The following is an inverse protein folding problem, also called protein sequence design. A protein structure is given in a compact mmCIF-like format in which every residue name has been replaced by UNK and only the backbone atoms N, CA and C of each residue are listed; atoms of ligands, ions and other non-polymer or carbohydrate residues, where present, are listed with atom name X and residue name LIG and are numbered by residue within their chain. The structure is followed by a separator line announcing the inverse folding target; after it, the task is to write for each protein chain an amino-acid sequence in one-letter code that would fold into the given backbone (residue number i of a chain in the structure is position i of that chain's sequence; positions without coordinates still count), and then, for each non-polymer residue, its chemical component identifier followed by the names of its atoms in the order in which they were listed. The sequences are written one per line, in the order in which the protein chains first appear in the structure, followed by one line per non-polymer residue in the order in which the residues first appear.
data_IF_949655863327
#
_entry.id   IF_949655863327
#
_cell.length_a   1.000
_cell.length_b   1.000
_cell.length_c   1.000
_cell.angle_alpha   90.00
_cell.angle_beta   90.00
_cell.angle_gamma   90.00
#
_symmetry.space_group_name_H-M   'P 1'
#
loop_
_entity.id
_entity.type
_entity.pdbx_description
1 polymer ?
#
# COMPACT_ATOMS: atom_id res chain seq x y z
N UNK A 1 -9.42 -10.36 -2.93
CA UNK A 1 -8.01 -10.63 -2.98
C UNK A 1 -7.67 -11.61 -4.02
N UNK A 2 -7.17 -11.42 -4.50
CA UNK A 2 -6.14 -12.41 -5.84
C UNK A 2 -5.55 -13.08 -4.72
N UNK A 3 -5.52 -14.71 -5.34
CA UNK A 3 -4.50 -15.74 -4.67
C UNK A 3 -3.71 -15.28 -5.27
N UNK A 4 -2.46 -16.39 -5.17
CA UNK A 4 -1.23 -16.40 -5.48
C UNK A 4 -0.47 -16.33 -6.92
N UNK A 5 -1.27 -17.37 -7.14
CA UNK A 5 -1.42 -17.70 -8.88
C UNK A 5 -2.39 -16.53 -9.96
N UNK A 6 -3.40 -15.82 -9.27
CA UNK A 6 -4.18 -15.03 -10.06
C UNK A 6 -3.46 -13.52 -10.10
N UNK A 7 -2.68 -13.64 -9.09
CA UNK A 7 -1.55 -12.35 -9.18
C UNK A 7 -0.65 -12.67 -10.20
N UNK A 8 0.06 -14.04 -10.24
CA UNK A 8 1.02 -14.06 -11.21
C UNK A 8 0.28 -13.98 -12.67
N UNK A 9 -0.73 -15.05 -12.53
CA UNK A 9 -0.77 -14.29 -14.34
C UNK A 9 -1.63 -13.17 -14.52
N UNK A 10 -2.32 -12.15 -13.45
CA UNK A 10 -2.42 -10.93 -13.69
C UNK A 10 -0.93 -9.78 -14.36
N UNK A 11 -0.09 -10.30 -13.22
CA UNK A 11 1.36 -10.10 -13.64
C UNK A 11 1.78 -10.12 -15.03
N UNK A 12 1.63 -11.27 -15.21
CA UNK A 12 2.42 -11.60 -16.43
C UNK A 12 1.52 -11.11 -17.46
N UNK A 13 0.37 -10.98 -17.82
CA UNK A 13 -0.55 -10.39 -18.91
C UNK A 13 -0.06 -8.85 -19.03
N UNK A 14 0.35 -8.55 -18.13
CA UNK A 14 0.79 -7.08 -18.22
C UNK A 14 2.61 -6.70 -18.74
N UNK A 15 3.12 -7.58 -18.47
CA UNK A 15 4.79 -7.32 -18.24
C UNK A 15 4.76 -7.73 -19.75
N UNK A 16 5.99 -7.27 -20.79
CA UNK A 16 7.25 -7.30 -21.63
C UNK A 16 7.83 -8.85 -21.60
N UNK A 17 8.14 -9.18 -23.08
CA UNK A 17 8.47 -10.10 -22.61
C UNK A 17 10.11 -10.19 -21.74
N UNK A 18 10.59 -9.29 -21.65
CA UNK A 18 11.56 -9.38 -20.65
C UNK A 18 11.70 -9.10 -19.43
N UNK A 19 10.45 -8.72 -18.83
CA UNK A 19 9.90 -8.45 -17.71
C UNK A 19 9.23 -9.90 -17.21
N UNK A 20 8.49 -10.84 -18.19
CA UNK A 20 7.99 -11.72 -18.09
C UNK A 20 9.81 -12.96 -18.29
N UNK A 21 10.63 -13.11 -18.56
CA UNK A 21 12.05 -13.88 -18.55
C UNK A 21 12.35 -13.59 -17.16
N UNK A 22 12.14 -11.99 -16.46
CA UNK A 22 13.30 -11.89 -15.86
C UNK A 22 12.28 -12.37 -14.61
N UNK A 23 10.89 -12.43 -14.27
CA UNK A 23 10.03 -12.59 -13.31
C UNK A 23 10.50 -14.23 -13.38
N UNK A 24 10.07 -14.91 -13.90
CA UNK A 24 10.18 -16.20 -14.06
C UNK A 24 11.22 -17.04 -13.90
N UNK A 25 12.52 -16.59 -13.98
CA UNK A 25 14.12 -16.55 -13.34
C UNK A 25 13.79 -16.46 -11.91
N UNK A 26 13.85 -15.25 -11.30
CA UNK A 26 13.75 -14.87 -10.36
C UNK A 26 13.10 -15.47 -9.50
N UNK A 27 11.77 -15.81 -9.90
CA UNK A 27 10.55 -17.12 -9.17
C UNK A 27 11.02 -18.29 -8.96
N UNK A 28 12.25 -18.49 -9.75
CA UNK A 28 12.75 -20.04 -9.86
C UNK A 28 13.67 -20.31 -9.05
N UNK A 29 14.87 -18.81 -8.82
CA UNK A 29 15.77 -18.75 -7.68
C UNK A 29 15.24 -18.88 -6.69
N UNK A 30 14.29 -17.85 -6.18
CA UNK A 30 13.72 -17.89 -4.75
C UNK A 30 13.31 -18.88 -4.39
N UNK A 31 12.48 -19.51 -5.06
CA UNK A 31 11.78 -21.22 -5.21
C UNK A 31 12.79 -22.05 -3.73
N UNK A 32 13.72 -22.01 -5.16
CA UNK A 32 15.36 -23.02 -5.11
C UNK A 32 15.82 -22.62 -3.47
N UNK A 33 15.98 -20.88 -3.23
CA UNK A 33 17.12 -20.72 -2.52
C UNK A 33 16.23 -20.66 -0.58
N UNK A 34 15.26 -20.05 -0.78
CA UNK A 34 14.49 -20.16 0.79
C UNK A 34 14.76 -18.87 1.27
N UNK A 35 14.70 -18.76 2.26
CA UNK A 35 14.83 -18.11 3.52
C UNK A 35 15.92 -18.72 4.11
N UNK A 36 17.16 -17.17 4.37
CA UNK A 36 18.47 -17.70 4.58
C UNK A 36 18.56 -16.63 5.65
N UNK A 37 18.67 -16.82 6.88
CA UNK A 37 18.42 -16.14 7.78
C UNK A 37 19.94 -16.09 8.61
N UNK A 38 20.95 -16.79 8.60
CA UNK A 38 22.69 -16.81 8.79
C UNK A 38 23.21 -16.78 7.48
N UNK A 39 22.73 -16.43 6.55
CA UNK A 39 24.47 -16.47 5.15
C UNK A 39 24.88 -15.15 4.84
N UNK A 40 25.51 -15.39 5.01
CA UNK A 40 26.83 -14.29 4.71
C UNK A 40 26.37 -13.33 3.60
N UNK A 41 25.71 -12.13 3.85
CA UNK A 41 25.20 -10.85 2.48
C UNK A 41 23.69 -11.47 1.71
N UNK A 42 23.14 -10.51 0.97
CA UNK A 42 21.92 -10.81 0.71
C UNK A 42 21.95 -11.85 -0.59
N UNK A 43 21.09 -12.93 -0.54
CA UNK A 43 20.57 -13.83 -1.69
C UNK A 43 20.19 -13.29 -2.73
N UNK A 44 20.68 -13.81 -4.08
CA UNK A 44 19.97 -13.38 -5.52
C UNK A 44 18.83 -12.40 -5.57
N UNK A 45 17.99 -13.24 -4.78
CA UNK A 45 16.37 -13.19 -4.99
C UNK A 45 16.62 -11.99 -4.20
N UNK A 46 16.84 -11.39 -2.96
CA UNK A 46 16.80 -10.15 -1.91
C UNK A 46 17.24 -8.98 -2.93
N UNK A 47 18.29 -9.35 -3.93
CA UNK A 47 18.70 -8.20 -4.99
C UNK A 47 17.77 -8.20 -6.00
N UNK A 48 16.88 -8.83 -7.02
CA UNK A 48 16.14 -8.86 -7.72
C UNK A 48 14.39 -8.26 -6.88
N UNK A 49 14.48 -8.81 -5.40
CA UNK A 49 13.22 -8.25 -4.33
C UNK A 49 13.69 -6.36 -4.87
N UNK A 50 14.67 -6.12 -4.38
CA UNK A 50 15.27 -4.66 -4.23
C UNK A 50 15.04 -3.72 -5.92
N UNK A 51 15.56 -4.66 -6.52
CA UNK A 51 15.71 -3.96 -8.11
C UNK A 51 14.39 -4.14 -8.88
N UNK A 52 13.06 -4.98 -8.37
CA UNK A 52 11.91 -5.08 -8.99
C UNK A 52 11.17 -3.74 -9.87
N UNK A 53 11.66 -2.89 -9.64
CA UNK A 53 11.09 -1.78 -9.96
C UNK A 53 11.73 -1.33 -11.31
N UNK A 54 13.08 -1.67 -11.80
CA UNK A 54 13.88 -0.86 -13.11
C UNK A 54 13.01 -2.45 -14.04
N UNK A 55 12.85 -3.99 -13.51
CA UNK A 55 12.54 -5.24 -14.26
C UNK A 55 10.98 -5.34 -14.56
N UNK A 56 10.48 -4.85 -13.69
CA UNK A 56 8.61 -4.88 -13.80
C UNK A 56 8.34 -3.62 -15.01
N UNK A 57 8.26 -3.73 -16.15
CA UNK A 57 8.05 -3.33 -17.26
C UNK A 57 6.66 -3.51 -17.72
N UNK A 58 5.68 -2.56 -17.99
CA UNK A 58 4.50 -2.83 -18.60
C UNK A 58 4.36 -2.93 -20.27
N UNK A 59 4.27 -3.96 -21.10
CA UNK A 59 4.06 -4.15 -21.84
C UNK A 59 3.14 -3.09 -22.74
N UNK A 60 4.11 -2.48 -23.54
CA UNK A 60 3.61 -0.79 -24.27
C UNK A 60 2.46 -1.18 -24.91
N UNK A 61 1.63 -0.67 -24.63
CA UNK A 61 0.39 -0.79 -26.00
C UNK A 61 0.93 -0.25 -27.28
N UNK A 62 1.13 -1.62 -27.97
CA UNK A 62 1.94 -1.59 -29.42
C UNK A 62 1.44 -0.55 -29.85
N UNK A 63 2.07 0.43 -30.89
CA UNK A 63 1.33 1.32 -31.96
C UNK A 63 1.36 0.46 -32.82
N UNK A 64 -0.40 0.41 -33.07
CA UNK A 64 -0.70 -0.18 -34.18
C UNK A 64 -0.65 1.19 -35.13
N UNK A 65 0.41 0.92 -35.67
CA UNK A 65 0.67 1.85 -37.11
C UNK A 65 1.38 0.35 -37.90
N UNK A 66 0.41 -0.06 -38.19
CA UNK A 66 0.29 -0.94 -40.14
C UNK A 66 -0.05 0.31 -40.94
N UNK A 67 1.12 0.83 -41.31
CA UNK A 67 0.77 1.67 -42.31
C UNK A 67 1.89 1.11 -43.49
N UNK A 68 1.42 0.73 -44.69
CA UNK A 68 2.12 0.64 -45.74
C UNK A 68 3.22 1.72 -45.96
N UNK A 69 4.20 1.03 -46.43
CA UNK A 69 5.43 1.92 -46.99
C UNK A 69 5.01 2.43 -48.34
N UNK A 70 4.98 4.06 -48.66
CA UNK A 70 4.87 4.39 -49.48
C UNK A 70 6.43 4.19 -50.59
N UNK A 71 6.29 3.86 -51.69
CA UNK A 71 7.49 3.58 -52.95
C UNK A 71 8.18 4.97 -52.73
N UNK A 72 9.28 3.98 -53.00
CA UNK A 72 10.53 5.09 -53.41
C UNK A 72 10.18 6.52 -54.83
N UNK A 73 10.21 7.28 -54.55
CA UNK A 73 10.99 8.31 -55.51
C UNK A 73 12.38 9.06 -55.21
N UNK A 74 13.44 9.49 -56.29
CA UNK A 74 14.49 9.38 -56.42
C UNK A 74 15.15 11.04 -56.43
N UNK A 75 16.03 11.01 -55.35
CA UNK A 75 17.41 12.01 -55.50
C UNK A 75 17.09 13.62 -56.00
N UNK A 76 17.45 14.55 -55.84
CA UNK A 76 18.59 15.49 -56.30
C UNK A 76 19.39 16.23 -55.03
N UNK A 77 20.66 16.60 -55.54
CA UNK A 77 21.89 16.64 -55.30
C UNK A 77 22.61 18.25 -54.82
N UNK A 78 23.09 17.95 -53.53
CA UNK A 78 24.07 19.32 -53.06
C UNK A 78 24.39 20.78 -53.28
N UNK A 79 25.15 21.74 -52.64
CA UNK A 79 26.47 21.16 -51.79
C UNK A 79 26.26 22.04 -50.23
N UNK A 80 27.33 21.73 -50.16
CA UNK A 80 28.14 22.52 -48.40
C UNK A 80 28.72 23.82 -48.75
N UNK A 81 29.57 24.46 -47.47
CA UNK A 81 30.71 24.54 -47.65
C UNK A 81 31.24 24.70 -45.99
N UNK A 82 32.46 23.87 -46.10
CA UNK A 82 33.90 24.28 -45.16
C UNK A 82 33.77 24.68 -43.63
N UNK A 83 34.83 24.27 -42.74
CA UNK A 83 34.81 23.97 -41.08
C UNK A 83 35.36 25.88 -41.19
N UNK A 84 36.95 25.66 -39.95
CA UNK A 84 37.67 24.91 -39.49
C UNK A 84 37.71 24.92 -37.51
N UNK A 85 38.09 23.41 -37.37
CA UNK A 85 38.39 23.19 -36.03
C UNK A 85 39.37 24.08 -35.12
N UNK A 86 39.61 24.38 -33.85
CA UNK A 86 40.64 23.84 -33.14
C UNK A 86 39.88 23.89 -31.64
N UNK A 87 40.39 22.84 -31.07
CA UNK A 87 41.68 22.43 -30.24
C UNK A 87 41.42 23.28 -28.82
N UNK A 88 41.82 22.66 -27.43
CA UNK A 88 41.99 22.82 -26.47
C UNK A 88 41.90 21.65 -25.31
N UNK A 89 42.51 20.82 -24.88
CA UNK A 89 42.97 19.77 -23.70
C UNK A 89 43.37 20.86 -22.47
N UNK A 90 43.63 20.46 -21.23
CA UNK A 90 42.77 19.47 -20.43
C UNK A 90 43.08 20.35 -19.18
N UNK A 91 42.96 19.48 -17.74
CA UNK A 91 42.84 19.33 -16.21
C UNK A 91 42.16 19.48 -15.35
N UNK A 92 41.58 19.05 -14.18
CA UNK A 92 42.11 17.95 -13.38
C UNK A 92 41.92 19.16 -12.29
N UNK A 93 41.52 18.96 -11.40
CA UNK A 93 41.46 18.54 -10.07
C UNK A 93 40.32 18.17 -8.46
N UNK A 94 40.59 17.33 -8.39
CA UNK A 94 39.77 17.19 -6.74
C UNK A 94 41.10 17.62 -5.66
N UNK A 95 40.92 17.52 -4.77
CA UNK A 95 40.37 17.07 -3.64
C UNK A 95 39.90 17.54 -2.68
N UNK A 96 39.31 17.82 -1.59
CA UNK A 96 39.34 17.57 0.20
C UNK A 96 37.71 18.20 0.54
N UNK A 97 37.24 17.85 0.95
CA UNK A 97 36.95 17.15 2.76
C UNK A 97 36.87 17.90 3.58
N UNK A 98 35.93 18.35 4.43
CA UNK A 98 36.04 18.44 6.37
C UNK A 98 34.47 17.99 6.77
N UNK A 99 34.49 17.30 7.36
CA UNK A 99 33.25 17.20 8.10
C UNK A 99 33.18 17.84 9.61
N UNK A 100 31.76 18.55 9.87
CA UNK A 100 31.85 19.00 10.93
C UNK A 100 30.41 18.37 11.67
N UNK A 101 29.92 17.71 13.00
CA UNK A 101 29.06 17.04 13.22
C UNK A 101 28.19 18.00 14.04
N UNK A 102 26.74 17.53 14.76
CA UNK A 102 25.88 18.67 15.55
C UNK A 102 26.06 19.20 16.23
N UNK A 103 25.10 20.46 16.67
CA UNK A 103 25.06 21.19 17.51
C UNK A 103 23.45 21.39 18.07
N UNK A 104 23.09 21.01 19.55
CA UNK A 104 22.03 20.40 19.99
C UNK A 104 20.86 20.82 20.16
N UNK A 105 19.89 20.46 20.63
CA UNK A 105 18.61 20.71 20.86
C UNK A 105 17.95 21.47 22.32
N UNK A 106 18.06 22.43 22.35
CA UNK A 106 17.15 22.80 23.86
C UNK A 106 15.25 23.40 22.82
N UNK A 107 14.83 22.87 23.98
CA UNK A 107 13.57 23.38 24.19
C UNK A 107 12.92 24.11 25.87
N UNK A 108 11.71 24.31 25.77
CA UNK A 108 10.58 24.53 25.18
C UNK A 108 10.41 25.88 25.45
N UNK A 109 9.34 27.06 25.09
CA UNK A 109 8.91 28.06 25.46
C UNK A 109 7.12 28.56 24.98
N UNK A 110 6.27 28.98 25.98
CA UNK A 110 5.01 28.87 25.59
C UNK A 110 4.93 30.66 24.76
N UNK A 111 3.49 30.99 24.23
CA UNK A 111 2.73 31.73 24.14
C UNK A 111 2.86 32.85 23.06
N UNK A 112 2.00 32.12 22.35
CA UNK A 112 1.37 33.22 20.69
C UNK A 112 1.79 34.97 20.61
N UNK A 113 1.31 35.31 19.20
CA UNK A 113 -0.26 35.62 19.62
C UNK A 113 -0.89 35.50 18.00
N UNK A 114 -2.10 35.55 18.01
CA UNK A 114 -3.12 35.74 16.94
C UNK A 114 -2.73 36.43 15.90
N UNK A 115 -2.95 36.45 14.19
CA UNK A 115 -2.70 37.64 13.23
C UNK A 115 -3.53 36.49 12.20
N UNK A 116 -4.20 37.50 11.26
CA UNK A 116 -6.00 37.67 10.75
C UNK A 116 -5.66 36.49 9.38
N UNK A 117 -7.18 36.44 9.07
CA UNK A 117 -7.55 35.59 7.82
C UNK A 117 -7.06 36.39 6.75
N UNK A 118 -6.40 35.69 6.04
CA UNK A 118 -5.91 35.90 4.60
C UNK A 118 -7.28 34.48 3.47
N UNK A 119 -7.17 35.39 2.32
CA UNK A 119 -8.68 34.78 1.52
C UNK A 119 -7.99 33.25 0.99
N UNK A 120 -8.93 32.56 1.45
CA UNK A 120 -9.24 30.91 0.58
C UNK A 120 -8.19 31.02 -0.78
N UNK A 121 -7.23 30.15 -0.81
CA UNK A 121 -7.23 29.63 -2.03
C UNK A 121 -7.56 28.67 -2.44
N UNK A 122 -8.11 28.68 -3.67
CA UNK A 122 -8.77 27.20 -4.39
C UNK A 122 -8.01 26.16 -4.11
N UNK A 123 -9.01 25.14 -3.91
CA UNK A 123 -8.51 23.86 -3.58
C UNK A 123 -7.57 22.94 -4.63
N UNK A 124 -6.41 22.80 -4.87
CA UNK A 124 -5.43 21.70 -5.67
C UNK A 124 -6.40 20.51 -5.74
N UNK A 125 -6.42 19.68 -6.78
CA UNK A 125 -6.97 18.84 -7.05
C UNK A 125 -6.46 17.86 -6.31
N UNK A 126 -7.50 16.94 -5.24
CA UNK A 126 -6.53 15.73 -4.96
C UNK A 126 -6.04 15.08 -5.88
N UNK A 127 -4.58 14.48 -5.84
CA UNK A 127 -4.37 13.42 -6.70
C UNK A 127 -5.75 12.50 -6.65
N UNK A 128 -6.11 11.64 -7.35
CA UNK A 128 -6.76 10.38 -6.97
C UNK A 128 -5.78 9.71 -6.76
N UNK A 129 -6.28 9.32 -5.77
CA UNK A 129 -5.79 8.00 -5.20
C UNK A 129 -6.48 6.95 -5.58
N UNK A 130 -6.18 5.99 -6.95
CA UNK A 130 -6.84 4.82 -7.06
C UNK A 130 -7.60 4.30 -5.94
N UNK A 131 -8.77 3.56 -5.86
CA UNK A 131 -9.53 2.86 -4.34
C UNK A 131 -9.03 1.56 -3.69
N UNK A 132 -8.56 1.62 -3.24
CA UNK A 132 -7.78 0.19 -2.67
C UNK A 132 -8.64 -0.56 -2.51
N UNK A 133 -8.99 -1.62 -3.74
CA UNK A 133 -9.34 -2.57 -3.66
C UNK A 133 -8.76 -3.44 -3.97
N UNK A 134 -8.86 -4.77 -3.13
CA UNK A 134 -7.51 -5.59 -3.45
C UNK A 134 -7.35 -6.02 -4.50
N UNK A 135 -6.16 -5.64 -5.41
CA UNK A 135 -6.42 -5.25 -7.04
C UNK A 135 -7.52 -6.87 -7.84
N UNK A 136 -8.30 -6.26 -8.45
CA UNK A 136 -9.24 -6.71 -9.60
C UNK A 136 -8.05 -7.38 -10.35
N UNK A 137 -8.00 -8.13 -11.05
CA UNK A 137 -6.87 -9.20 -11.64
C UNK A 137 -6.77 -8.03 -13.06
N UNK A 138 -7.79 -7.60 -13.44
CA UNK A 138 -8.14 -6.29 -14.60
C UNK A 138 -7.83 -4.88 -13.94
N UNK A 139 -7.38 -4.80 -12.87
CA UNK A 139 -7.37 -3.46 -12.20
C UNK A 139 -6.07 -2.76 -11.68
N UNK A 140 -4.96 -3.92 -12.19
CA UNK A 140 -3.61 -3.58 -12.20
C UNK A 140 -2.75 -2.68 -13.09
N UNK A 141 -2.35 -1.99 -12.59
CA UNK A 141 -1.76 -0.55 -12.88
C UNK A 141 -0.23 -0.97 -13.28
N UNK A 142 0.34 0.06 -14.41
CA UNK A 142 2.09 -0.37 -14.61
C UNK A 142 2.68 -0.03 -13.23
N UNK A 143 2.02 0.95 -12.68
CA UNK A 143 2.30 1.14 -11.48
C UNK A 143 2.25 0.32 -10.51
N UNK A 144 1.68 -0.83 -9.90
CA UNK A 144 1.48 -1.90 -9.07
C UNK A 144 2.53 -3.03 -9.62
N UNK A 145 2.28 -3.37 -11.06
CA UNK A 145 3.94 -4.22 -10.94
C UNK A 145 4.64 -4.34 -10.24
N UNK A 146 5.53 -3.41 -10.47
CA UNK A 146 7.27 -3.57 -8.89
C UNK A 146 6.51 -4.33 -7.66
N UNK A 147 5.28 -3.73 -6.73
CA UNK A 147 5.01 -3.81 -6.00
C UNK A 147 4.37 -5.64 -6.09
N UNK A 148 3.12 -6.00 -6.92
CA UNK A 148 3.27 -7.80 -7.21
C UNK A 148 4.53 -8.00 -7.74
N UNK A 149 5.39 -7.75 -8.43
CA UNK A 149 6.63 -8.55 -8.63
C UNK A 149 7.33 -8.91 -7.24
N UNK A 150 7.30 -8.20 -6.21
CA UNK A 150 8.24 -8.37 -4.97
C UNK A 150 7.16 -9.06 -4.22
N UNK A 151 5.87 -9.03 -3.85
CA UNK A 151 4.52 -9.92 -3.67
C UNK A 151 4.83 -11.52 -3.85
N UNK A 152 5.01 -11.51 -5.20
CA UNK A 152 5.17 -13.34 -5.84
C UNK A 152 6.44 -13.65 -5.48
N UNK A 153 7.47 -12.79 -6.02
CA UNK A 153 9.19 -13.26 -4.99
C UNK A 153 9.05 -13.53 -3.59
N UNK A 154 8.87 -12.71 -2.50
CA UNK A 154 8.91 -13.42 -0.91
C UNK A 154 7.81 -14.66 -1.04
N UNK A 155 6.78 -14.60 -1.73
CA UNK A 155 5.85 -15.73 -1.72
C UNK A 155 6.77 -17.15 -1.94
N UNK A 156 7.55 -16.92 -3.45
CA UNK A 156 8.16 -18.14 -4.12
C UNK A 156 9.34 -18.08 -3.16
N UNK A 157 9.77 -17.33 -2.38
CA UNK A 157 10.87 -17.29 -1.54
C UNK A 157 10.24 -18.41 -0.44
N UNK A 158 9.73 -18.01 -0.06
CA UNK A 158 8.50 -18.58 1.45
C UNK A 158 9.60 -18.25 2.73
N UNK A 159 9.35 -16.25 2.30
CA UNK A 159 9.68 -15.56 3.33
C UNK A 159 8.94 -15.67 4.88
N UNK A 160 10.23 -16.07 5.44
CA UNK A 160 9.84 -15.98 6.94
C UNK A 160 9.89 -14.83 7.73
N UNK A 161 9.37 -14.56 8.81
CA UNK A 161 9.14 -13.28 10.12
C UNK A 161 10.95 -12.64 9.57
N UNK A 162 11.86 -13.00 10.29
CA UNK A 162 13.13 -12.57 10.42
C UNK A 162 13.55 -11.63 8.77
N UNK A 163 13.33 -12.62 7.93
CA UNK A 163 13.29 -12.03 6.39
C UNK A 163 12.61 -10.99 6.15
N UNK A 164 11.45 -11.26 6.09
CA UNK A 164 10.47 -9.89 5.95
C UNK A 164 10.58 -8.76 7.00
N UNK A 165 11.10 -8.85 8.50
CA UNK A 165 11.55 -8.38 8.98
C UNK A 165 12.72 -7.19 8.95
N UNK A 166 13.40 -8.13 8.39
CA UNK A 166 15.08 -7.39 7.87
C UNK A 166 14.94 -6.23 6.51
N UNK A 167 14.16 -7.66 5.71
CA UNK A 167 13.81 -6.29 4.57
C UNK A 167 12.84 -5.19 4.51
N UNK A 168 11.84 -5.24 5.74
CA UNK A 168 11.33 -4.10 6.18
C UNK A 168 12.42 -2.82 6.86
N UNK A 169 12.65 -3.16 7.84
CA UNK A 169 13.70 -2.33 8.50
C UNK A 169 15.23 -1.62 7.21
N UNK A 170 15.07 -2.27 6.50
CA UNK A 170 16.12 -1.72 5.70
C UNK A 170 15.59 -1.34 3.95
N UNK A 171 14.58 -1.28 4.02
CA UNK A 171 13.90 -0.95 2.73
C UNK A 171 13.75 0.19 2.29
N UNK A 172 13.56 0.43 1.29
CA UNK A 172 12.53 2.11 0.54
C UNK A 172 11.27 1.74 0.84
N UNK A 173 10.41 3.17 0.80
CA UNK A 173 8.85 3.00 1.44
C UNK A 173 8.17 2.12 -0.15
N UNK A 174 8.56 1.66 -0.99
CA UNK A 174 7.99 0.43 -1.94
C UNK A 174 8.37 -0.67 -1.54
N UNK A 175 9.60 -0.71 -1.21
CA UNK A 175 10.04 -2.06 -0.87
C UNK A 175 8.95 -2.77 1.06
N UNK A 176 9.05 -1.45 1.25
CA UNK A 176 8.64 -1.63 3.02
C UNK A 176 6.54 -2.13 2.74
N UNK A 177 5.90 -1.30 1.69
CA UNK A 177 4.60 -1.32 1.38
C UNK A 177 4.34 -3.10 0.11
N UNK A 178 5.56 -3.35 -0.33
CA UNK A 178 5.35 -4.97 -1.03
C UNK A 178 5.28 -6.02 0.42
N UNK A 179 6.69 -5.59 1.46
CA UNK A 179 6.27 -6.44 2.20
C UNK A 179 4.77 -6.63 3.23
N UNK A 180 4.00 -5.44 3.45
CA UNK A 180 3.10 -5.18 4.31
C UNK A 180 1.96 -5.70 3.43
N UNK A 181 1.85 -6.06 1.68
CA UNK A 181 0.65 -6.59 1.10
C UNK A 181 1.14 -7.53 0.64
N UNK A 182 2.46 -8.07 1.33
CA UNK A 182 3.00 -9.78 1.04
C UNK A 182 2.14 -10.17 1.86
N UNK A 183 2.21 -9.75 3.35
CA UNK A 183 1.79 -10.43 4.49
C UNK A 183 0.69 -11.62 4.73
N UNK A 184 -0.44 -11.30 4.17
CA UNK A 184 -1.74 -12.54 3.91
C UNK A 184 -1.44 -13.87 3.00
N UNK A 185 0.00 -13.77 1.97
CA UNK A 185 0.27 -14.75 1.14
C UNK A 185 1.41 -15.12 1.86
N UNK A 186 1.99 -14.53 3.08
CA UNK A 186 2.86 -15.78 3.36
C UNK A 186 2.59 -16.54 4.61
N UNK A 187 3.42 -17.57 4.90
CA UNK A 187 3.13 -18.06 6.33
C UNK A 187 2.94 -17.68 7.40
N UNK A 188 3.17 -16.51 7.22
CA UNK A 188 3.10 -15.50 8.51
C UNK A 188 1.52 -15.15 8.88
N UNK A 189 0.70 -15.44 7.81
CA UNK A 189 -0.77 -15.19 8.22
C UNK A 189 -1.33 -15.90 8.76
N UNK A 190 -0.60 -16.58 9.51
CA UNK A 190 -1.59 -17.64 10.57
C UNK A 190 -1.69 -16.73 12.05
N UNK A 191 -0.40 -16.33 12.15
CA UNK A 191 0.46 -15.61 13.50
C UNK A 191 0.67 -14.28 13.64
N UNK A 192 0.56 -13.71 14.69
CA UNK A 192 1.08 -12.18 15.14
C UNK A 192 2.32 -11.72 14.50
N UNK A 193 3.27 -12.68 14.27
CA UNK A 193 4.55 -12.23 14.23
C UNK A 193 5.05 -11.17 13.51
N UNK A 194 4.33 -10.41 12.45
CA UNK A 194 4.89 -9.52 11.68
C UNK A 194 3.80 -8.11 12.10
N UNK A 195 2.84 -8.24 13.15
CA UNK A 195 2.19 -7.31 13.64
C UNK A 195 3.12 -6.08 14.43
N UNK A 196 4.34 -5.89 14.74
CA UNK A 196 5.36 -5.14 14.56
C UNK A 196 5.16 -4.09 13.26
N UNK A 197 5.18 -5.26 12.20
CA UNK A 197 5.71 -4.03 10.98
C UNK A 197 4.55 -3.54 10.87
N UNK A 198 3.60 -3.70 11.11
CA UNK A 198 2.28 -3.02 11.21
C UNK A 198 1.61 -1.72 11.46
N UNK A 199 2.02 -2.05 12.99
CA UNK A 199 2.11 -0.88 14.00
C UNK A 199 3.45 -0.09 13.37
N UNK A 200 4.53 -0.36 13.27
CA UNK A 200 5.53 0.66 12.73
C UNK A 200 5.10 1.48 11.23
N UNK A 201 4.61 0.75 10.53
CA UNK A 201 4.04 1.51 9.26
C UNK A 201 3.02 2.69 9.80
N UNK A 202 2.03 2.21 10.65
CA UNK A 202 0.60 2.67 10.93
C UNK A 202 0.79 3.72 12.01
N UNK A 203 2.49 4.11 12.62
CA UNK A 203 3.42 5.47 13.15
C UNK A 203 3.75 6.87 12.30
N UNK A 204 3.68 5.81 10.56
CA UNK A 204 4.17 6.94 9.65
C UNK A 204 3.21 8.15 9.13
N UNK A 205 3.38 8.89 8.78
CA UNK A 205 2.45 9.52 7.58
C UNK A 205 2.22 9.07 6.31
N UNK A 206 3.54 8.27 5.75
CA UNK A 206 3.13 7.86 4.42
C UNK A 206 1.74 7.66 4.24
N UNK A 207 0.69 7.62 3.37
CA UNK A 207 -0.50 6.98 3.29
C UNK A 207 -0.31 5.89 2.50
N UNK A 208 0.48 5.53 1.63
CA UNK A 208 0.70 4.52 0.76
C UNK A 208 1.65 3.31 1.94
N UNK A 209 2.43 3.31 2.35
CA UNK A 209 2.43 2.64 3.88
C UNK A 209 1.30 2.26 4.58
N UNK A 210 0.80 3.52 5.06
CA UNK A 210 -0.58 3.11 5.77
C UNK A 210 -2.18 2.28 5.41
N UNK A 211 -2.09 2.81 3.95
CA UNK A 211 -2.85 2.07 2.96
C UNK A 211 -2.69 0.09 3.13
N UNK A 212 -0.92 -0.07 3.10
CA UNK A 212 -0.97 -1.24 2.82
C UNK A 212 -0.71 -1.64 3.79
N UNK A 213 -0.78 -1.34 5.16
CA UNK A 213 -0.83 -1.69 6.83
C UNK A 213 -2.07 -2.08 7.48
N UNK A 214 -3.35 -1.60 6.74
CA UNK A 214 -4.45 -1.68 6.97
C UNK A 214 -5.32 -2.70 5.85
N UNK A 215 -4.51 -3.67 5.91
CA UNK A 215 -4.80 -5.27 4.97
C UNK A 215 -5.22 -6.30 6.08
N UNK A 216 -5.67 -6.82 5.23
CA UNK A 216 -5.99 -8.16 5.84
C UNK A 216 -5.44 -8.92 6.93
N UNK A 217 -3.93 -8.51 6.86
CA UNK A 217 -3.31 -9.36 7.61
C UNK A 217 -3.34 -8.28 9.02
N UNK A 218 -3.44 -6.77 8.97
CA UNK A 218 -4.61 -5.96 10.25
C UNK A 218 -5.50 -5.91 10.78
N UNK A 219 -6.40 -6.92 9.97
CA UNK A 219 -7.70 -7.01 10.14
C UNK A 219 -7.99 -8.75 10.92
N UNK A 220 -7.12 -9.36 10.86
CA UNK A 220 -6.71 -10.38 10.78
C UNK A 220 -6.03 -10.01 13.12
N UNK A 221 -5.16 -9.58 12.89
CA UNK A 221 -3.84 -9.34 13.97
C UNK A 221 -4.19 -8.02 14.87
N UNK A 222 -4.55 -7.10 14.59
CA UNK A 222 -4.99 -6.29 15.00
C UNK A 222 -5.41 -6.36 16.63
N UNK A 223 -5.39 -5.55 18.06
CA UNK A 223 -6.14 -5.91 18.97
C UNK A 223 -6.93 -4.58 18.39
N UNK A 224 -8.23 -4.82 19.32
CA UNK A 224 -9.55 -3.65 19.24
C UNK A 224 -9.28 -2.36 19.02
N UNK A 225 -8.21 -2.60 20.04
CA UNK A 225 -7.97 -0.81 20.36
C UNK A 225 -6.69 -0.09 19.15
N UNK A 226 -6.00 -1.17 18.93
CA UNK A 226 -5.00 -0.67 17.77
C UNK A 226 -5.82 -0.59 16.19
N UNK A 227 -6.64 -1.54 15.71
CA UNK A 227 -7.94 -1.61 14.72
C UNK A 227 -8.40 -0.20 14.96
N UNK A 228 -8.60 0.77 15.44
CA UNK A 228 -9.69 1.64 15.86
C UNK A 228 -8.88 2.49 15.46
N UNK A 229 -7.96 2.73 16.19
CA UNK A 229 -6.70 3.79 16.06
C UNK A 229 -6.68 4.05 14.67
N UNK A 230 -5.87 2.77 14.22
CA UNK A 230 -5.85 2.59 12.59
C UNK A 230 -7.06 3.54 11.38
N UNK A 231 -8.25 3.03 11.79
CA UNK A 231 -9.47 3.55 11.02
C UNK A 231 -9.54 5.07 11.30
N UNK A 232 -9.37 5.39 12.45
CA UNK A 232 -9.01 7.20 13.37
C UNK A 232 -7.63 7.55 11.94
N UNK A 233 -6.75 7.31 12.12
CA UNK A 233 -5.59 7.63 11.36
C UNK A 233 -5.85 7.75 9.50
N UNK A 234 -6.92 6.71 9.12
CA UNK A 234 -6.97 6.48 7.88
C UNK A 234 -7.85 7.63 7.64
N UNK A 235 -8.94 7.91 7.88
CA UNK A 235 -9.75 9.08 8.14
C UNK A 235 -9.21 10.55 8.34
N UNK A 236 -8.15 10.50 9.17
CA UNK A 236 -7.29 11.87 9.39
C UNK A 236 -5.87 12.25 8.04
N UNK A 237 -5.63 11.37 7.46
CA UNK A 237 -4.84 10.97 6.68
C UNK A 237 -5.36 11.43 5.29
N UNK A 238 -5.99 10.87 5.04
CA UNK A 238 -7.11 10.88 3.96
C UNK A 238 -6.62 9.76 2.77
N UNK A 239 -6.61 8.29 3.59
CA UNK A 239 -6.79 7.12 3.43
C UNK A 239 -8.04 6.75 3.16
N UNK A 240 -8.00 6.05 2.07
CA UNK A 240 -9.84 5.84 1.30
C UNK A 240 -9.83 4.57 2.45
N UNK A 241 -11.19 4.67 2.94
CA UNK A 241 -11.52 3.60 4.18
C UNK A 241 -12.17 1.98 3.44
N UNK A 242 -11.88 2.09 1.59
CA UNK A 242 -11.69 0.63 0.85
C UNK A 242 -10.43 -0.01 1.25
N UNK A 243 -9.69 0.59 1.45
CA UNK A 243 -7.85 0.25 2.02
C UNK A 243 -8.39 -0.77 3.17
N UNK A 244 -9.56 -0.18 4.58
CA UNK A 244 -9.43 -0.81 5.71
C UNK A 244 -9.70 -2.40 5.10
N UNK A 245 -9.13 -3.19 5.13
CA UNK A 245 -10.28 -4.41 5.22
C UNK A 245 -10.76 -5.20 6.21
N UNK A 246 -12.07 -5.90 5.85
CA UNK A 246 -13.03 -6.38 6.57
C UNK A 246 -13.56 -5.16 7.68
N UNK A 247 -13.65 -4.03 7.23
CA UNK A 247 -14.09 -2.77 7.92
C UNK A 247 -15.96 -3.04 8.41
N UNK A 248 -15.79 -3.19 7.65
CA UNK A 248 -17.68 -3.23 8.16
C UNK A 248 -18.05 -4.13 9.10
N UNK A 249 -17.27 -5.56 8.86
CA UNK A 249 -17.47 -6.32 10.00
C UNK A 249 -17.26 -6.19 11.37
N UNK A 250 -15.98 -5.63 11.25
CA UNK A 250 -14.82 -4.92 12.69
C UNK A 250 -15.91 -4.08 13.28
N UNK A 251 -16.40 -3.05 12.41
CA UNK A 251 -17.48 -2.25 12.97
C UNK A 251 -18.62 -2.46 13.32
N UNK A 252 -19.19 -3.45 13.05
CA UNK A 252 -20.54 -3.21 13.09
C UNK A 252 -20.67 -3.57 14.46
N UNK A 253 -21.56 -2.85 15.54
CA UNK A 253 -21.83 -2.79 17.09
C UNK A 253 -20.84 -2.43 17.71
N UNK A 254 -19.27 -1.63 16.92
CA UNK A 254 -18.22 -0.99 17.88
C UNK A 254 -18.52 0.11 18.24
N UNK A 255 -19.64 0.48 19.68
CA UNK A 255 -19.33 1.49 20.12
C UNK A 255 -18.24 2.92 20.78
N UNK A 256 -17.42 1.77 21.12
CA UNK A 256 -16.23 2.81 21.71
C UNK A 256 -15.61 3.36 20.34
N UNK A 257 -16.05 2.57 18.96
CA UNK A 257 -15.55 3.13 17.96
C UNK A 257 -16.53 4.14 17.28
N UNK A 258 -17.52 4.61 17.33
CA UNK A 258 -18.65 5.08 17.52
C UNK A 258 -18.46 6.30 18.09
N UNK A 259 -18.29 5.90 19.63
CA UNK A 259 -17.88 7.46 20.40
C UNK A 259 -16.89 7.74 19.81
N UNK A 260 -15.71 7.53 19.42
CA UNK A 260 -13.82 8.12 19.19
C UNK A 260 -14.46 8.87 17.84
N UNK A 261 -15.36 8.26 16.83
CA UNK A 261 -15.40 9.07 15.66
C UNK A 261 -16.91 10.15 16.07
N UNK A 262 -17.64 10.46 16.64
CA UNK A 262 -18.37 11.37 17.25
C UNK A 262 -17.50 12.56 17.95
N UNK A 263 -16.24 12.10 19.06
CA UNK A 263 -15.54 13.29 19.01
C UNK A 263 -14.83 13.41 17.85
N UNK A 264 -14.01 12.87 17.40
CA UNK A 264 -13.50 13.68 16.44
C UNK A 264 -14.36 14.52 15.24
N UNK A 265 -15.43 14.01 14.98
CA UNK A 265 -16.47 15.04 14.09
C UNK A 265 -16.87 16.14 14.88
N UNK A 266 -17.17 16.19 16.23
CA UNK A 266 -16.84 17.16 17.07
C UNK A 266 -15.95 18.17 16.93
N UNK A 267 -14.65 17.74 16.88
CA UNK A 267 -13.51 18.18 16.86
C UNK A 267 -13.03 18.92 15.63
N UNK A 268 -12.98 18.43 14.57
CA UNK A 268 -13.08 19.26 13.22
C UNK A 268 -14.10 19.81 13.06
N UNK A 269 -15.44 19.69 13.63
CA UNK A 269 -16.58 21.14 13.05
C UNK A 269 -16.40 22.05 14.07
N UNK A 270 -15.38 22.21 14.89
CA UNK A 270 -15.41 23.18 16.02
C UNK A 270 -13.96 24.06 15.48
N UNK A 271 -13.30 23.10 14.75
CA UNK A 271 -12.43 23.87 14.56
C UNK A 271 -12.37 24.39 12.78
N UNK A 272 -13.80 24.49 12.23
CA UNK A 272 -14.32 24.97 10.86
C UNK A 272 -13.44 24.27 9.61
N UNK A 273 -12.80 22.78 10.14
CA UNK A 273 -12.37 21.82 9.14
C UNK A 273 -13.13 20.75 9.06
N UNK A 274 -13.69 20.60 7.46
CA UNK A 274 -14.90 19.25 7.06
C UNK A 274 -14.73 17.74 7.45
N UNK A 275 -15.33 17.30 8.20
CA UNK A 275 -15.89 16.08 8.07
C UNK A 275 -15.32 15.08 6.91
N UNK A 276 -14.71 13.90 7.19
CA UNK A 276 -14.39 12.96 6.07
C UNK A 276 -15.76 12.50 5.69
N UNK A 277 -15.93 12.39 4.06
CA UNK A 277 -17.22 11.73 3.79
C UNK A 277 -17.19 10.34 4.39
N UNK A 278 -16.37 9.27 3.99
CA UNK A 278 -16.26 8.09 4.97
C UNK A 278 -16.89 7.99 6.62
N UNK A 279 -16.34 8.46 7.46
CA UNK A 279 -17.01 8.80 8.78
C UNK A 279 -17.99 8.55 9.03
N UNK A 280 -19.14 8.94 8.43
CA UNK A 280 -20.83 9.00 8.37
C UNK A 280 -20.96 7.47 8.24
N UNK A 281 -20.42 6.70 6.93
CA UNK A 281 -20.39 5.49 6.51
C UNK A 281 -19.95 4.25 7.94
N UNK A 282 -19.01 4.69 8.26
CA UNK A 282 -18.61 3.99 9.66
C UNK A 282 -19.20 4.32 10.64
N UNK A 283 -19.73 4.96 10.96
CA UNK A 283 -20.88 5.71 12.40
C UNK A 283 -22.38 4.93 12.31
N UNK A 284 -22.86 4.57 10.90
CA UNK A 284 -24.20 4.31 10.21
C UNK A 284 -23.63 2.00 10.65
N UNK A 285 -22.60 1.97 10.09
CA UNK A 285 -21.87 0.76 11.03
C UNK A 285 -21.53 0.29 12.46
N UNK A 286 -21.50 1.32 13.06
CA UNK A 286 -21.05 0.91 14.42
C UNK A 286 -22.45 1.36 15.03
N UNK A 287 -23.68 1.77 14.80
CA UNK A 287 -24.64 1.81 15.22
C UNK A 287 -26.07 0.72 14.99
N UNK A 288 -25.25 0.40 13.97
CA UNK A 288 -26.45 -0.85 13.24
C UNK A 288 -26.76 -2.08 14.42
N UNK A 289 -27.99 -2.28 14.57
CA UNK A 289 -28.54 -3.00 15.77
C UNK A 289 -28.13 -4.26 15.23
N UNK A 290 -27.84 -5.60 16.24
CA UNK A 290 -27.71 -6.89 15.81
C UNK A 290 -29.23 -7.43 15.29
N UNK A 291 -29.19 -7.77 13.92
CA UNK A 291 -30.17 -8.24 13.75
C UNK A 291 -30.93 -9.13 14.52
N UNK A 292 -32.83 -8.63 14.93
CA UNK A 292 -33.32 -9.15 15.55
C UNK A 292 -34.05 -10.80 14.69
N UNK A 293 -33.06 -11.53 13.59
CA UNK A 293 -33.75 -12.41 12.79
C UNK A 293 -33.30 -13.92 12.77
N UNK A 294 -32.30 -13.68 14.20
CA UNK A 294 -31.60 -15.45 14.47
C UNK A 294 -32.32 -15.84 15.61
N UNK A 295 -33.46 -15.46 16.44
CA UNK A 295 -34.52 -15.80 17.13
C UNK A 295 -35.18 -17.48 16.89
N UNK A 296 -34.45 -18.56 17.27
CA UNK A 296 -35.38 -19.81 16.88
C UNK A 296 -36.23 -19.46 17.13
N UNK A 297 -37.51 -19.82 17.20
CA UNK A 297 -39.33 -19.57 16.89
C UNK A 297 -39.52 -20.66 17.62
N UNK A 298 -39.39 -20.79 18.88
CA UNK A 298 -39.57 -21.63 20.07
C UNK A 298 -41.30 -21.90 19.88
N UNK A 299 -41.71 -23.30 18.75
CA UNK A 299 -43.48 -23.27 19.41
C UNK A 299 -43.67 -22.64 20.35
N UNK A 300 -44.53 -22.07 20.44
CA UNK A 300 -45.82 -21.99 21.54
C UNK A 300 -47.09 -23.26 21.45
N UNK A 301 -46.47 -24.06 22.34
CA UNK A 301 -47.33 -25.07 22.84
C UNK A 301 -48.64 -24.54 23.03
N UNK A 302 -49.37 -25.18 22.98
CA UNK A 302 -51.06 -24.71 23.27
C UNK A 302 -51.42 -25.06 24.59
N UNK A 303 -51.44 -23.94 25.72
CA UNK A 303 -51.73 -24.04 27.47
C UNK A 303 -53.08 -25.12 27.30
N UNK A 304 -52.54 -25.97 27.76
CA UNK A 304 -53.84 -27.21 27.78
C UNK A 304 -54.78 -26.60 29.70
N UNK A 305 -55.77 -26.01 29.30
CA UNK A 305 -56.74 -25.92 30.39
C UNK A 305 -56.70 -27.33 31.23
N UNK A 306 -56.13 -28.06 32.13
CA UNK A 306 -56.87 -28.54 33.34
C UNK A 306 -57.76 -27.78 34.08
N UNK A 307 -58.75 -27.68 34.30
CA UNK A 307 -59.21 -27.96 35.49
C UNK A 307 -59.73 -29.08 36.48
N UNK A 308 -60.05 -28.74 37.88
CA UNK A 308 -60.27 -30.19 39.10
C UNK A 308 -59.11 -30.37 40.08
N UNK A 309 -59.87 -29.80 41.31
CA UNK A 309 -60.10 -29.58 41.95
C UNK A 309 -61.03 -31.03 42.63
N UNK A 310 -60.43 -31.14 44.45
CA UNK A 310 -60.48 -32.24 44.89
C UNK A 310 -59.58 -33.37 45.32
#
# INVERSE_FOLDING_TARGET
MLTVTELRAAVERRLDQAGRAWLDSTLTDAAKAGPRPDAPGPARWELDFASAGRHARSASPATVTDRPAPDSLVAADRPAPDGPASIGRPAADSPAAAAAGPAPADGPSAAGPRAPGGPYVRGHPVAQVAPAEGFAADDLTAHDLPDAARILILHAARADAPTVVRLYAHGTGAERRAVLRALPHLGLSAGPDAVPLVEDALRTNDTRLVAAAVGPYAARHLSPHSWRQAVLKCLFTGVPLTAVADWERRAHGDGELGRMLGDYARERTAAGRPVPGDLDRVLAVTQALPDASGAPHAPCAPRALTREES
#
